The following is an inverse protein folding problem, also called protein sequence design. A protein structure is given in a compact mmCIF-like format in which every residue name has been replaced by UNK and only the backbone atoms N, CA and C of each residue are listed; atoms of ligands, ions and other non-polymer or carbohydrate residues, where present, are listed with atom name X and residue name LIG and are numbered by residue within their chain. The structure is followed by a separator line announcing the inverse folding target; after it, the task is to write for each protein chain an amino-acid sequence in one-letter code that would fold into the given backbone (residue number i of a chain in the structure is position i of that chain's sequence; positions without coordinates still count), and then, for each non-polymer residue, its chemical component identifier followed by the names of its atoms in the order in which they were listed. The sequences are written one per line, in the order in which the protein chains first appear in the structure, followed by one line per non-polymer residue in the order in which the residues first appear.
data_IF_963858744876
#
_entry.id   IF_963858744876
#
_cell.length_a   1.000
_cell.length_b   1.000
_cell.length_c   1.000
_cell.angle_alpha   90.00
_cell.angle_beta   90.00
_cell.angle_gamma   90.00
#
_symmetry.space_group_name_H-M   'P 1'
#
loop_
_entity.id
_entity.type
_entity.pdbx_description
1 polymer ?
#
# COMPACT_ATOMS: atom_id res chain seq x y z
N UNK A 1 17.88 4.43 21.60
CA UNK A 1 17.35 5.60 20.98
C UNK A 1 16.46 5.50 19.85
N UNK A 2 17.44 5.42 18.43
CA UNK A 2 16.83 5.49 17.01
C UNK A 2 16.12 4.00 17.02
N UNK A 3 16.60 3.10 17.67
CA UNK A 3 16.14 2.05 17.33
C UNK A 3 14.50 1.74 18.23
N UNK A 4 14.51 2.08 18.83
CA UNK A 4 12.88 2.23 19.59
C UNK A 4 12.42 3.19 18.87
N UNK A 5 12.48 4.46 18.48
CA UNK A 5 11.79 5.20 17.48
C UNK A 5 11.25 4.43 16.43
N UNK A 6 12.22 3.62 15.54
CA UNK A 6 11.88 2.86 14.55
C UNK A 6 10.73 2.29 14.80
N UNK A 7 10.55 1.21 16.11
CA UNK A 7 9.36 0.53 16.52
C UNK A 7 7.94 1.12 16.63
N UNK A 8 8.36 2.29 17.39
CA UNK A 8 7.55 3.72 17.73
C UNK A 8 6.69 3.86 16.45
N UNK A 9 7.54 4.36 15.30
CA UNK A 9 6.94 4.23 14.36
C UNK A 9 6.00 3.42 13.07
N UNK A 10 5.47 2.02 13.71
CA UNK A 10 4.95 1.15 12.72
C UNK A 10 3.41 0.83 13.38
N UNK A 11 2.88 1.84 13.90
CA UNK A 11 1.27 2.27 13.47
C UNK A 11 1.20 3.74 12.79
N UNK A 12 -0.11 3.71 12.56
CA UNK A 12 -1.00 5.45 12.58
C UNK A 12 -1.12 6.21 13.52
N UNK A 13 -1.41 5.64 14.65
CA UNK A 13 -0.95 5.96 16.42
C UNK A 13 0.06 6.64 16.78
N UNK A 14 1.05 5.65 16.84
CA UNK A 14 2.49 5.83 16.86
C UNK A 14 3.08 7.12 16.06
N UNK A 15 2.82 7.20 14.76
CA UNK A 15 3.13 7.83 14.02
C UNK A 15 2.35 9.12 14.06
N UNK A 16 1.30 9.41 14.43
CA UNK A 16 0.58 10.61 14.82
C UNK A 16 1.14 11.20 16.37
N UNK A 17 1.57 10.43 16.97
CA UNK A 17 1.95 10.77 18.15
C UNK A 17 3.60 11.56 17.91
N UNK A 18 4.24 10.76 17.23
CA UNK A 18 5.68 11.46 16.71
C UNK A 18 5.89 12.58 16.17
N UNK A 19 4.76 12.51 15.31
CA UNK A 19 4.50 14.21 14.79
C UNK A 19 4.18 15.19 15.66
N UNK A 20 3.14 14.94 16.85
CA UNK A 20 2.83 16.11 18.02
C UNK A 20 4.22 16.11 18.43
N UNK A 21 4.94 14.82 18.70
CA UNK A 21 6.43 15.13 19.83
C UNK A 21 7.57 16.01 18.90
N UNK A 22 7.60 15.90 18.05
CA UNK A 22 8.08 16.42 17.01
C UNK A 22 8.24 17.82 17.02
N UNK A 23 6.96 18.05 16.82
CA UNK A 23 5.85 19.65 16.57
C UNK A 23 6.86 20.44 17.67
N UNK A 24 6.56 19.61 18.86
CA UNK A 24 6.97 20.27 20.13
C UNK A 24 8.63 20.69 20.57
N UNK A 25 9.27 19.96 20.06
CA UNK A 25 10.94 19.94 19.84
C UNK A 25 11.26 21.27 18.81
N UNK A 26 10.52 21.23 18.06
CA UNK A 26 11.22 21.79 16.48
C UNK A 26 10.27 23.33 16.99
N UNK A 27 9.52 23.80 18.01
CA UNK A 27 8.82 24.83 18.40
C UNK A 27 7.63 24.99 17.29
N UNK A 28 6.75 23.85 16.52
CA UNK A 28 6.21 23.99 15.32
C UNK A 28 4.65 23.45 15.86
N UNK A 29 4.41 23.49 16.64
CA UNK A 29 3.57 22.20 17.39
C UNK A 29 1.95 22.95 16.50
N UNK A 30 1.36 24.40 16.05
CA UNK A 30 0.26 24.54 15.27
C UNK A 30 0.27 23.96 13.97
N UNK A 31 1.41 23.71 13.29
CA UNK A 31 1.65 23.11 12.27
C UNK A 31 1.63 21.51 12.33
N UNK A 32 1.95 20.75 13.34
CA UNK A 32 2.10 19.36 13.81
C UNK A 32 0.71 19.33 13.85
N UNK A 33 -0.11 19.81 14.87
CA UNK A 33 -1.51 18.98 15.19
C UNK A 33 -2.05 19.63 14.36
N UNK A 34 -2.01 20.86 13.22
CA UNK A 34 -3.06 20.56 11.80
C UNK A 34 -2.75 19.19 10.89
N UNK A 35 -1.89 18.75 11.13
CA UNK A 35 -1.61 17.60 10.67
C UNK A 35 -1.91 16.67 10.76
N UNK A 36 -1.92 16.35 12.15
CA UNK A 36 -2.33 15.37 13.06
C UNK A 36 -3.09 15.68 13.23
N UNK A 37 -4.81 16.20 13.30
CA UNK A 37 -5.82 16.34 13.11
C UNK A 37 -6.24 15.99 11.55
N UNK A 38 -5.78 16.04 10.51
CA UNK A 38 -6.36 16.00 9.33
C UNK A 38 -5.74 14.44 9.30
N UNK A 39 -4.78 14.03 9.85
CA UNK A 39 -4.28 12.13 9.65
C UNK A 39 -5.43 11.49 10.49
N UNK A 40 -5.76 12.00 11.57
CA UNK A 40 -7.03 11.62 12.47
C UNK A 40 -8.04 11.21 11.71
N UNK A 41 -9.05 12.77 11.11
CA UNK A 41 -10.37 12.90 10.23
C UNK A 41 -10.25 11.41 9.30
N UNK A 42 -8.84 11.48 8.59
CA UNK A 42 -8.72 10.44 7.30
C UNK A 42 -9.15 9.24 7.89
N UNK A 43 -8.19 9.35 8.82
CA UNK A 43 -8.36 7.54 9.49
C UNK A 43 -9.41 7.26 10.45
N UNK A 44 -10.31 7.96 11.15
CA UNK A 44 -11.38 7.57 11.59
C UNK A 44 -12.43 7.95 10.27
N UNK A 45 -12.99 8.44 9.42
CA UNK A 45 -13.77 8.27 8.14
C UNK A 45 -13.18 6.60 8.02
N UNK A 46 -12.19 6.28 7.05
CA UNK A 46 -11.88 5.06 7.23
C UNK A 46 -12.51 3.96 8.00
N UNK A 47 -11.98 3.91 9.45
CA UNK A 47 -12.57 3.04 10.48
C UNK A 47 -14.30 2.94 10.88
N UNK A 48 -14.86 4.40 10.58
CA UNK A 48 -16.28 4.40 10.25
C UNK A 48 -16.79 3.15 9.09
N UNK A 49 -16.45 3.66 7.90
CA UNK A 49 -16.88 2.91 6.98
C UNK A 49 -16.33 1.49 7.18
N UNK A 50 -15.62 0.96 7.35
CA UNK A 50 -14.98 -0.41 7.31
C UNK A 50 -16.01 -1.29 8.21
N UNK A 51 -16.75 -0.58 9.39
CA UNK A 51 -17.66 -1.12 10.24
C UNK A 51 -19.02 -1.69 9.66
N UNK A 52 -19.04 -1.45 8.18
CA UNK A 52 -20.25 -1.86 7.42
C UNK A 52 -19.64 -2.84 6.12
N UNK A 53 -18.38 -3.17 6.42
CA UNK A 53 -17.73 -4.08 5.22
C UNK A 53 -17.74 -5.45 6.09
N UNK A 54 -18.28 -6.41 5.14
CA UNK A 54 -18.83 -7.81 6.04
C UNK A 54 -17.21 -8.98 5.03
N UNK A 55 -16.69 -8.18 3.93
CA UNK A 55 -15.52 -9.17 3.97
C UNK A 55 -14.18 -8.48 3.53
N UNK A 56 -12.86 -8.83 4.39
CA UNK A 56 -11.66 -8.46 4.46
C UNK A 56 -10.62 -9.13 3.61
N UNK A 57 -10.22 -8.31 2.28
CA UNK A 57 -9.46 -8.64 1.21
C UNK A 57 -7.90 -9.58 1.93
N UNK A 58 -7.58 -10.51 1.23
CA UNK A 58 -5.96 -10.66 1.79
C UNK A 58 -5.13 -10.14 0.97
N UNK A 59 -4.41 -9.48 1.66
CA UNK A 59 -3.36 -9.16 0.98
C UNK A 59 -1.74 -9.18 1.00
N UNK A 60 -1.15 -9.10 0.17
CA UNK A 60 0.06 -9.06 -0.03
C UNK A 60 0.88 -7.77 -0.18
N UNK A 61 1.86 -7.76 0.62
CA UNK A 61 2.81 -6.07 0.04
C UNK A 61 4.20 -6.92 -0.53
N UNK A 62 4.02 -6.67 -1.93
CA UNK A 62 5.65 -6.70 -2.63
C UNK A 62 6.70 -5.80 -2.30
N UNK A 63 7.59 -6.07 -2.46
CA UNK A 63 8.75 -5.10 -2.90
C UNK A 63 9.40 -5.50 -4.25
N UNK A 64 8.60 -4.95 -5.08
CA UNK A 64 9.07 -4.88 -6.43
C UNK A 64 8.89 -5.95 -7.15
N UNK A 65 9.72 -7.59 -6.81
CA UNK A 65 9.51 -8.87 -6.78
C UNK A 65 7.95 -9.44 -6.50
N UNK A 66 7.73 -10.97 -6.80
CA UNK A 66 6.53 -11.48 -6.58
C UNK A 66 6.89 -12.44 -5.14
N UNK A 67 8.18 -12.89 -5.43
CA UNK A 67 8.62 -13.42 -4.06
C UNK A 67 9.76 -12.95 -2.95
N UNK A 68 9.39 -11.61 -3.53
CA UNK A 68 10.60 -10.45 -2.04
C UNK A 68 9.61 -9.75 -1.66
N UNK A 69 9.06 -9.38 -0.54
CA UNK A 69 8.19 -8.79 0.06
C UNK A 69 8.81 -8.24 1.50
N UNK A 70 7.92 -7.47 2.53
CA UNK A 70 8.17 -7.10 3.48
C UNK A 70 7.54 -8.15 4.82
N UNK A 71 8.29 -7.79 5.53
CA UNK A 71 8.07 -9.02 7.23
C UNK A 71 7.08 -7.72 7.46
N UNK A 72 6.34 -8.96 8.55
CA UNK A 72 5.45 -8.94 9.35
C UNK A 72 4.86 -7.57 10.24
N UNK A 73 6.48 -7.15 10.46
CA UNK A 73 5.76 -6.00 11.85
C UNK A 73 6.31 -4.45 11.16
N UNK A 74 6.24 -3.99 9.87
CA UNK A 74 5.60 -3.02 9.36
C UNK A 74 4.75 -2.02 9.21
N UNK A 75 4.41 -0.95 9.01
CA UNK A 75 3.75 -0.14 8.95
C UNK A 75 2.87 -0.16 7.81
N UNK A 76 3.15 -0.58 6.62
CA UNK A 76 2.39 -0.69 5.67
C UNK A 76 1.64 -1.91 6.05
N UNK A 77 1.92 -3.15 6.68
CA UNK A 77 1.01 -3.83 6.86
C UNK A 77 -0.16 -3.18 8.16
N UNK A 78 0.25 -2.54 8.82
CA UNK A 78 -0.78 -1.04 9.69
C UNK A 78 -1.36 -0.85 9.07
N UNK A 79 -1.05 -0.02 7.55
CA UNK A 79 -2.33 0.47 6.69
C UNK A 79 -3.00 -0.40 6.22
N UNK A 80 -2.47 -1.42 5.55
CA UNK A 80 -3.91 -2.58 5.02
C UNK A 80 -4.79 -3.16 5.90
N UNK A 81 -4.30 -3.58 7.48
CA UNK A 81 -5.00 -3.51 8.41
C UNK A 81 -6.25 -2.43 8.94
N UNK A 82 -5.92 -1.24 8.64
CA UNK A 82 -6.33 0.18 8.81
C UNK A 82 -7.42 0.03 8.04
N UNK A 83 -7.07 -0.41 6.82
CA UNK A 83 -8.38 -0.18 5.34
C UNK A 83 -9.07 -1.31 5.79
N UNK A 84 -8.95 -2.34 6.58
CA UNK A 84 -10.36 -3.71 6.25
C UNK A 84 -9.41 -4.12 5.54
N UNK A 85 -8.23 -4.63 5.21
CA UNK A 85 -7.35 -5.97 4.67
C UNK A 85 -7.18 -7.02 5.74
N UNK A 86 -6.56 -8.02 5.06
CA UNK A 86 -6.17 -9.11 6.11
C UNK A 86 -4.53 -9.06 5.58
N UNK A 87 -3.66 -8.76 6.45
CA UNK A 87 -1.70 -8.75 5.89
C UNK A 87 -1.60 -10.12 5.89
N UNK A 88 -1.40 -10.57 4.60
CA UNK A 88 -0.56 -11.85 4.92
C UNK A 88 0.62 -12.02 4.81
N UNK A 89 1.53 -10.64 5.38
CA UNK A 89 2.59 -10.77 4.92
C UNK A 89 3.25 -11.20 6.70
N UNK A 90 2.40 -10.85 7.76
CA UNK A 90 1.86 -11.20 9.26
C UNK A 90 2.31 -12.50 9.14
N UNK A 91 1.99 -13.32 8.31
CA UNK A 91 2.58 -14.96 8.48
C UNK A 91 3.86 -15.08 8.24
N UNK A 92 4.68 -14.45 7.51
CA UNK A 92 6.14 -14.20 6.64
C UNK A 92 7.01 -14.14 8.06
N UNK A 93 7.48 -14.80 8.41
CA UNK A 93 8.66 -15.13 9.69
C UNK A 93 10.66 -14.86 8.68
N UNK A 94 11.17 -13.96 9.73
CA UNK A 94 12.74 -14.37 9.10
C UNK A 94 13.34 -13.09 9.17
N UNK A 95 14.46 -12.96 9.00
CA UNK A 95 15.24 -12.46 8.95
C UNK A 95 15.83 -11.11 7.39
N UNK A 96 15.47 -10.31 7.16
CA UNK A 96 16.20 -9.35 6.25
C UNK A 96 15.91 -8.21 6.31
N UNK A 97 16.41 -7.39 5.59
CA UNK A 97 16.58 -5.62 5.25
C UNK A 97 16.99 -5.48 3.63
N UNK A 98 16.11 -4.74 2.96
CA UNK A 98 14.82 -3.98 3.14
C UNK A 98 13.51 -4.93 3.35
N UNK A 99 13.98 -6.83 3.02
CA UNK A 99 12.79 -7.60 2.45
C UNK A 99 13.17 -8.87 2.95
N UNK A 100 12.11 -9.35 2.82
CA UNK A 100 12.71 -11.55 3.36
C UNK A 100 12.21 -11.70 1.70
N UNK A 101 12.85 -12.80 1.33
CA UNK A 101 12.54 -13.41 0.19
C UNK A 101 11.48 -15.06 0.13
N UNK A 102 10.95 -14.95 -0.09
CA UNK A 102 10.09 -16.10 0.24
C UNK A 102 9.85 -17.05 -1.21
N UNK A 103 9.48 -18.42 -1.49
CA UNK A 103 9.61 -19.33 -2.49
C UNK A 103 8.33 -18.99 -2.70
N UNK A 104 8.05 -19.04 -4.31
CA UNK A 104 6.46 -19.42 -5.01
C UNK A 104 5.49 -19.86 -4.29
N UNK A 105 5.96 -21.34 -3.98
CA UNK A 105 5.41 -22.28 -3.16
C UNK A 105 4.63 -21.11 -1.92
N UNK A 106 5.14 -20.90 -1.22
CA UNK A 106 4.78 -19.50 -0.07
C UNK A 106 3.56 -18.35 -0.24
N UNK A 107 4.64 -18.36 -1.50
CA UNK A 107 3.68 -17.34 -2.29
C UNK A 107 1.95 -17.63 -2.56
N UNK A 108 1.99 -18.89 -2.92
CA UNK A 108 0.96 -19.59 -3.57
C UNK A 108 0.03 -20.34 -2.69
N UNK A 109 0.44 -20.23 -0.99
CA UNK A 109 0.10 -21.12 -0.25
C UNK A 109 -0.57 -19.63 1.21
N UNK A 110 -0.22 -18.63 0.75
CA UNK A 110 -0.98 -17.08 1.10
C UNK A 110 -2.51 -17.05 -0.38
N UNK A 111 -2.21 -17.03 -1.21
CA UNK A 111 -3.25 -16.57 -2.27
C UNK A 111 -4.00 -15.38 -1.76
N UNK A 112 -3.48 -14.49 -1.56
CA UNK A 112 -3.72 -13.31 -1.52
C UNK A 112 -4.58 -12.64 -2.66
N UNK A 113 -5.73 -12.01 -2.69
CA UNK A 113 -6.73 -11.33 -3.84
C UNK A 113 -6.39 -9.76 -4.13
N UNK A 114 -5.53 -9.37 -3.15
CA UNK A 114 -5.07 -8.49 -3.63
C UNK A 114 -3.69 -7.83 -3.46
N UNK A 115 -2.78 -7.75 -4.25
CA UNK A 115 -0.94 -7.04 -3.87
C UNK A 115 -0.91 -5.83 -4.12
N UNK A 116 -0.47 -5.24 -3.68
CA UNK A 116 0.33 -4.13 -3.52
C UNK A 116 2.07 -3.66 -3.66
N UNK A 117 3.03 -3.33 -4.17
CA UNK A 117 3.39 -3.14 -4.99
C UNK A 117 4.45 -1.97 -4.29
N UNK A 118 5.30 -2.07 -3.73
CA UNK A 118 6.12 -0.75 -2.70
C UNK A 118 6.36 0.46 -3.66
N UNK A 119 6.17 1.94 -3.51
CA UNK A 119 6.48 2.93 -4.08
C UNK A 119 7.94 3.05 -3.76
N UNK A 120 8.85 2.52 -2.88
CA UNK A 120 10.03 2.44 -3.09
C UNK A 120 11.16 1.97 -3.93
N UNK A 121 10.69 1.16 -4.80
CA UNK A 121 11.08 0.34 -6.07
C UNK A 121 10.49 0.38 -6.64
N UNK A 122 11.30 0.85 -7.90
CA UNK A 122 10.88 1.09 -9.47
C UNK A 122 10.42 -0.15 -10.36
N UNK A 123 9.87 -0.85 -9.70
CA UNK A 123 9.25 -1.97 -10.31
C UNK A 123 7.68 -1.31 -11.16
N UNK A 124 7.68 -1.89 -12.38
CA UNK A 124 6.27 -1.87 -12.89
C UNK A 124 5.24 -2.61 -12.35
N UNK A 125 4.35 -2.20 -12.48
CA UNK A 125 3.30 -3.72 -12.54
C UNK A 125 3.04 -5.04 -13.71
N UNK A 126 3.61 -4.42 -14.74
CA UNK A 126 3.86 -4.81 -16.14
C UNK A 126 5.01 -6.17 -15.94
N UNK A 127 6.04 -5.71 -15.26
CA UNK A 127 6.97 -6.41 -14.89
C UNK A 127 6.97 -7.66 -13.82
N UNK A 128 6.32 -7.30 -12.92
CA UNK A 128 5.41 -7.98 -12.02
C UNK A 128 4.49 -9.34 -12.52
N UNK A 129 3.42 -8.86 -13.17
CA UNK A 129 2.59 -9.72 -14.04
C UNK A 129 3.62 -10.87 -14.86
N UNK A 130 4.77 -10.39 -16.08
CA UNK A 130 5.23 -10.72 -16.20
C UNK A 130 6.64 -12.52 -15.46
N UNK A 131 6.81 -11.48 -14.43
CA UNK A 131 7.99 -12.86 -13.43
C UNK A 131 6.81 -13.98 -12.57
N UNK A 132 5.22 -13.42 -12.95
CA UNK A 132 4.28 -14.53 -12.50
C UNK A 132 4.19 -15.55 -13.34
N UNK A 133 3.83 -14.91 -14.59
CA UNK A 133 3.69 -15.74 -15.65
C UNK A 133 5.30 -16.48 -15.90
N UNK A 134 6.05 -16.31 -15.89
CA UNK A 134 7.42 -17.39 -16.44
C UNK A 134 7.12 -18.32 -15.18
N UNK A 135 7.07 -17.43 -13.69
CA UNK A 135 7.00 -18.59 -12.95
C UNK A 135 6.43 -19.42 -12.44
N UNK A 136 5.36 -19.33 -13.28
CA UNK A 136 3.45 -20.12 -13.56
C UNK A 136 3.26 -19.69 -12.10
N UNK A 137 3.19 -18.93 -11.46
CA UNK A 137 2.36 -18.50 -10.30
C UNK A 137 0.51 -18.45 -10.53
N UNK A 138 0.18 -18.80 -9.62
CA UNK A 138 -1.48 -19.23 -10.03
C UNK A 138 -2.33 -18.49 -8.61
N UNK A 139 -2.01 -16.88 -8.71
CA UNK A 139 -2.97 -16.54 -7.07
C UNK A 139 -4.17 -16.06 -7.86
N UNK A 140 -4.70 -15.79 -6.72
CA UNK A 140 -5.92 -15.22 -6.69
C UNK A 140 -5.76 -13.53 -7.48
N UNK A 141 -5.35 -12.72 -6.67
CA UNK A 141 -4.64 -11.37 -7.23
C UNK A 141 -4.39 -11.18 -8.49
N UNK A 142 -3.75 -11.78 -9.02
CA UNK A 142 -2.80 -12.23 -10.32
C UNK A 142 -4.01 -12.45 -11.58
N UNK A 143 -4.80 -13.69 -11.25
CA UNK A 143 -5.95 -14.03 -11.69
C UNK A 143 -6.69 -12.87 -12.16
N UNK A 144 -7.30 -11.92 -11.19
CA UNK A 144 -7.96 -10.96 -11.29
C UNK A 144 -7.74 -9.64 -11.67
N UNK A 145 -6.36 -9.50 -11.99
CA UNK A 145 -5.34 -8.61 -12.25
C UNK A 145 -5.62 -7.19 -11.12
N UNK A 146 -5.55 -7.82 -9.71
CA UNK A 146 -5.64 -7.24 -8.67
C UNK A 146 -4.34 -6.88 -8.11
N UNK A 147 -3.52 -6.61 -8.75
CA UNK A 147 -2.12 -5.60 -8.03
C UNK A 147 -1.82 -4.66 -8.75
N UNK A 148 -1.51 -3.50 -7.51
CA UNK A 148 -1.40 -2.17 -7.64
C UNK A 148 0.02 -1.55 -7.26
N UNK A 149 0.21 -0.53 -7.87
CA UNK A 149 1.37 0.17 -7.33
C UNK A 149 0.98 1.65 -6.59
N UNK A 150 1.52 2.00 -5.71
CA UNK A 150 1.09 3.44 -5.19
C UNK A 150 1.07 4.72 -6.35
N UNK A 151 0.12 5.49 -6.03
CA UNK A 151 -0.01 6.26 -7.24
C UNK A 151 0.96 7.50 -7.06
N UNK A 152 2.15 7.31 -5.81
CA UNK A 152 3.22 8.33 -5.91
C UNK A 152 4.38 7.56 -4.93
N UNK A 153 6.07 8.22 -4.72
CA UNK A 153 6.40 7.87 -4.62
C UNK A 153 6.79 8.03 -2.59
N UNK A 154 6.96 7.05 -1.52
CA UNK A 154 6.89 7.74 -0.30
C UNK A 154 5.55 7.69 0.36
N UNK A 155 3.77 7.43 -0.79
CA UNK A 155 2.60 7.15 -0.27
C UNK A 155 2.62 5.76 0.91
N UNK A 156 3.71 4.76 0.90
CA UNK A 156 3.19 3.75 1.63
C UNK A 156 4.23 3.47 2.98
N UNK A 157 5.34 4.43 2.96
CA UNK A 157 5.93 4.66 3.99
C UNK A 157 6.83 6.09 4.15
N UNK A 158 8.02 5.88 5.30
CA UNK A 158 8.71 6.94 5.07
C UNK A 158 8.64 8.87 5.77
N UNK A 159 7.15 8.93 5.67
CA UNK A 159 6.59 10.09 5.23
C UNK A 159 5.48 10.05 5.55
N UNK A 160 4.46 11.73 6.46
CA UNK A 160 3.34 11.79 6.31
C UNK A 160 2.49 11.62 5.11
N UNK A 161 2.83 11.42 3.56
CA UNK A 161 2.29 11.12 2.92
C UNK A 161 1.33 9.85 2.92
N UNK A 162 1.87 9.04 3.59
CA UNK A 162 1.05 7.59 4.08
C UNK A 162 -0.32 7.68 4.16
N UNK A 163 -0.39 8.63 4.70
CA UNK A 163 -2.22 9.21 4.96
C UNK A 163 -3.01 9.15 3.44
N UNK A 164 -2.26 9.50 2.13
CA UNK A 164 -3.19 9.49 0.91
C UNK A 164 -2.90 7.70 0.61
N UNK A 165 -1.65 7.40 0.78
CA UNK A 165 -1.27 5.78 0.69
C UNK A 165 -3.12 4.95 1.13
N UNK A 166 -3.33 5.40 2.40
CA UNK A 166 -4.33 4.96 3.39
C UNK A 166 -5.52 4.67 2.93
N UNK A 167 -5.47 6.35 2.17
CA UNK A 167 -7.41 6.15 1.47
C UNK A 167 -7.16 5.77 0.43
N UNK A 168 -5.62 5.61 -0.60
CA UNK A 168 -5.85 4.46 -1.97
C UNK A 168 -5.74 3.03 -1.59
N UNK A 169 -5.41 2.53 -0.44
CA UNK A 169 -5.66 0.90 -0.41
C UNK A 169 -7.45 0.80 0.26
N UNK A 170 -7.82 1.94 0.78
CA UNK A 170 -9.48 1.81 1.19
C UNK A 170 -10.47 1.76 0.41
N UNK A 171 -10.09 2.43 -0.61
CA UNK A 171 -10.20 2.71 -2.05
C UNK A 171 -10.24 1.11 -2.79
N UNK A 172 -9.17 0.74 -3.02
CA UNK A 172 -8.85 -0.50 -3.50
C UNK A 172 -9.55 -1.63 -3.21
N UNK A 173 -9.26 -1.73 -1.69
CA UNK A 173 -9.83 -2.76 -0.97
C UNK A 173 -11.56 -3.04 -0.80
N UNK A 174 -12.25 -2.14 -1.01
CA UNK A 174 -13.46 -1.46 -0.77
C UNK A 174 -14.30 -0.36 -1.46
N UNK A 175 -13.64 -0.33 -3.15
CA UNK A 175 -14.68 0.46 -3.76
C UNK A 175 -16.02 0.51 -4.09
N UNK A 176 -16.92 -0.06 -3.11
CA UNK A 176 -18.49 0.21 -2.98
C UNK A 176 -18.55 0.81 -1.64
N UNK A 177 -17.58 1.26 -0.63
CA UNK A 177 -17.79 1.67 0.22
C UNK A 177 -17.16 3.32 0.68
N UNK A 178 -15.86 2.74 0.09
CA UNK A 178 -14.92 4.39 -0.42
C UNK A 178 -14.09 5.02 -1.51
N UNK A 179 -14.36 6.11 -1.58
CA UNK A 179 -14.51 6.62 -3.49
C UNK A 179 -14.15 8.33 -3.04
N UNK A 180 -13.01 8.10 -2.32
CA UNK A 180 -11.60 9.37 -1.96
C UNK A 180 -11.20 9.90 -3.55
N UNK A 181 -11.26 11.28 -3.60
CA UNK A 181 -10.56 11.20 -4.61
C UNK A 181 -9.12 12.06 -4.50
N UNK A 182 -8.09 10.47 -4.52
CA UNK A 182 -6.80 10.73 -4.23
C UNK A 182 -5.94 11.31 -5.03
N UNK A 183 -6.74 11.89 -6.10
CA UNK A 183 -5.72 13.47 -7.03
C UNK A 183 -5.82 14.97 -6.33
N UNK A 184 -7.98 14.77 -5.77
CA UNK A 184 -7.73 16.53 -4.62
C UNK A 184 -6.94 16.11 -3.27
N UNK A 185 -7.25 15.14 -2.82
CA UNK A 185 -6.35 14.96 -1.62
C UNK A 185 -5.44 15.00 -1.22
N UNK A 186 -4.57 14.54 -2.97
CA UNK A 186 -3.14 15.04 -2.68
C UNK A 186 -2.76 16.46 -2.84
N UNK A 187 -3.52 16.93 -3.91
CA UNK A 187 -3.15 18.89 -4.06
C UNK A 187 -3.57 19.15 -2.80
N UNK A 188 -4.42 18.88 -1.93
CA UNK A 188 -5.18 19.75 -0.15
C UNK A 188 -4.02 19.78 0.40
N UNK A 189 -3.76 17.89 0.34
CA UNK A 189 -2.30 17.82 1.37
C UNK A 189 -1.13 18.45 1.33
N UNK A 190 -0.44 18.38 -0.47
CA UNK A 190 0.99 19.35 -0.83
C UNK A 190 0.42 21.13 -0.43
N UNK A 191 -0.43 21.26 -0.69
CA UNK A 191 -0.69 22.73 -0.28
C UNK A 191 -1.01 23.17 0.82
N UNK A 192 -1.17 22.14 1.43
CA UNK A 192 -1.48 22.19 3.18
C UNK A 192 -0.05 22.28 4.29
N UNK A 193 0.21 21.16 3.71
CA UNK A 193 1.27 20.61 4.58
C UNK A 193 3.08 20.72 4.03
N UNK A 194 2.70 21.20 2.46
CA UNK A 194 4.14 21.26 2.00
C UNK A 194 4.32 22.65 1.37
N UNK A 195 3.17 24.04 1.26
CA UNK A 195 2.93 24.94 0.53
C UNK A 195 3.65 24.55 -1.11
N UNK A 196 3.32 23.70 -1.86
CA UNK A 196 3.93 23.29 -3.37
C UNK A 196 2.55 22.93 -3.52
N UNK A 197 2.54 22.74 -4.52
CA UNK A 197 1.22 22.53 -5.93
C UNK A 197 1.64 20.78 -5.77
N UNK A 198 0.86 20.16 -6.14
CA UNK A 198 0.98 18.33 -6.35
C UNK A 198 0.65 18.77 -8.24
N UNK A 199 2.11 18.15 -8.36
CA UNK A 199 1.78 17.78 -10.01
C UNK A 199 1.46 16.56 -10.66
N UNK A 200 0.45 16.36 -11.39
CA UNK A 200 -0.30 15.60 -11.30
C UNK A 200 0.86 14.47 -12.59
N UNK A 201 1.76 14.92 -13.17
CA UNK A 201 3.06 14.40 -13.31
C UNK A 201 3.78 13.64 -12.85
N UNK A 202 3.73 13.85 -10.99
CA UNK A 202 4.52 13.32 -10.70
C UNK A 202 3.97 11.76 -9.98
N UNK A 203 2.57 11.83 -10.54
CA UNK A 203 2.11 10.08 -10.28
C UNK A 203 2.82 9.46 -10.88
N UNK A 204 2.77 8.40 -10.07
CA UNK A 204 3.47 6.74 -10.99
C UNK A 204 2.23 6.38 -11.94
N UNK A 205 2.54 6.55 -13.27
CA UNK A 205 1.95 6.17 -14.22
C UNK A 205 1.13 4.73 -14.63
N UNK A 206 1.71 3.88 -13.79
CA UNK A 206 1.45 2.45 -13.66
C UNK A 206 0.11 2.11 -12.54
N UNK A 207 -0.04 3.08 -11.69
CA UNK A 207 -1.18 2.88 -10.16
C UNK A 207 -2.29 2.73 -10.70
N UNK A 208 -2.90 2.02 -10.31
CA UNK A 208 -4.41 1.25 -10.64
C UNK A 208 -4.03 0.10 -11.30
N UNK A 209 -5.20 -0.24 -11.70
CA UNK A 209 -5.29 -1.58 -12.88
C UNK A 209 -4.42 -1.50 -14.34
N UNK A 210 -3.80 -2.66 -14.01
CA UNK A 210 -2.67 -2.91 -15.30
C UNK A 210 -3.52 -2.82 -16.42
N UNK A 211 -3.07 -2.27 -17.75
CA UNK A 211 -3.52 -1.70 -18.67
C UNK A 211 -4.18 -2.55 -19.60
N UNK A 212 -5.47 -2.52 -20.26
CA UNK A 212 -6.50 -3.30 -20.79
C UNK A 212 -5.35 -4.83 -22.08
N UNK A 213 -4.33 -4.30 -21.96
CA UNK A 213 -3.07 -5.80 -22.83
C UNK A 213 -3.22 -7.19 -21.93
N UNK A 214 -3.65 -7.10 -20.95
CA UNK A 214 -4.14 -8.22 -20.04
C UNK A 214 -4.49 -8.92 -20.22
N UNK A 215 -5.08 -10.45 -20.73
CA UNK A 215 -5.95 -10.93 -20.33
C UNK A 215 -5.78 -12.31 -19.01
N UNK A 216 -6.03 -12.87 -18.71
CA UNK A 216 -6.63 -14.58 -18.50
C UNK A 216 -7.11 -15.23 -19.48
N UNK A 217 -5.97 -16.33 -19.42
CA UNK A 217 -7.03 -17.17 -20.94
C UNK A 217 -6.50 -18.94 -19.91
N UNK A 218 -7.97 -19.25 -19.73
CA UNK A 218 -7.95 -20.77 -19.40
C UNK A 218 -7.63 -21.26 -20.62
N UNK A 219 -6.56 -21.98 -21.17
CA UNK A 219 -6.12 -22.98 -21.73
C UNK A 219 -5.48 -24.00 -20.99
N UNK A 220 -6.13 -24.96 -20.59
CA UNK A 220 -5.71 -26.54 -19.93
C UNK A 220 -4.36 -25.80 -18.83
N UNK A 221 -3.72 -24.99 -19.02
CA UNK A 221 -2.58 -24.37 -17.84
C UNK A 221 -3.55 -22.63 -17.84
N UNK A 222 -3.88 -22.18 -16.93
CA UNK A 222 -4.15 -20.77 -16.56
C UNK A 222 -2.96 -19.77 -17.11
N UNK A 223 -2.90 -19.40 -17.90
CA UNK A 223 -1.98 -18.45 -18.23
C UNK A 223 -1.94 -17.09 -18.46
N UNK A 224 -1.24 -16.35 -17.68
CA UNK A 224 -1.79 -14.71 -18.51
C UNK A 224 -1.25 -14.23 -19.85
N UNK A 225 -2.04 -13.48 -20.74
CA UNK A 225 -1.29 -13.26 -22.46
C UNK A 225 -1.34 -11.79 -22.10
N UNK A 226 -0.20 -11.14 -22.76
CA UNK A 226 -0.09 -9.78 -23.54
C UNK A 226 -0.94 -9.62 -24.65
N UNK A 227 -2.12 -8.96 -24.27
CA UNK A 227 -2.81 -8.83 -25.85
C UNK A 227 -2.29 -8.26 -26.85
N UNK A 228 -1.58 -8.40 -27.66
CA UNK A 228 -1.09 -7.60 -28.74
C UNK A 228 -2.28 -6.55 -29.47
#
# INVERSE_FOLDING_TARGET
GLQKLHKDLQSPETYIGMVRHFGKLIQAEDRAEKLATYMEEKINAIKAGILAVHHKPRVYYAMGKPNFCIKGERLENQLIEAAGGISENRKISGSGRPGIEITYAQLESLNPEVIFISSFISSSIEDFYIECMEAGINIEAVRNLRVYSYPAPCWDFGSPRWILGLMFIANVLHPKTFHFDIIKEAKIFYRKFYDIEFNISDLNRSFGKPSNKWKWEHKGKSTIRKCE
#
